data_IF_743210542883
#
_entry.id   IF_743210542883
#
_cell.length_a   1.000
_cell.length_b   1.000
_cell.length_c   1.000
_cell.angle_alpha   90.00
_cell.angle_beta   90.00
_cell.angle_gamma   90.00
#
_symmetry.space_group_name_H-M   'P 1'
#
loop_
_entity.id
_entity.type
_entity.pdbx_description
1 polymer ?
#
# COMPACT_ATOMS: atom_id res chain seq x y z
N UNK A 1 3.70 56.11 8.01
CA UNK A 1 3.79 56.82 7.01
C UNK A 1 5.66 56.31 6.14
N UNK A 2 5.89 54.82 5.89
CA UNK A 2 7.09 54.47 5.44
C UNK A 2 7.06 53.56 4.24
N UNK A 3 7.05 54.30 2.69
CA UNK A 3 6.52 53.80 1.54
C UNK A 3 8.28 52.94 1.02
N UNK A 4 7.78 51.68 0.92
CA UNK A 4 8.82 50.50 0.72
C UNK A 4 8.54 50.58 -0.83
N UNK A 5 9.73 50.79 -2.05
CA UNK A 5 9.97 51.29 -2.89
C UNK A 5 10.62 50.16 -3.70
N UNK A 6 10.03 48.98 -3.98
CA UNK A 6 10.42 47.45 -5.27
C UNK A 6 10.91 48.25 -5.76
N UNK A 7 12.45 48.10 -6.64
CA UNK A 7 13.07 48.51 -7.40
C UNK A 7 13.06 47.20 -8.73
N UNK A 8 12.22 47.27 -9.92
CA UNK A 8 12.07 46.18 -10.90
C UNK A 8 13.54 46.15 -11.94
N UNK A 9 14.12 45.41 -11.44
CA UNK A 9 15.30 45.30 -12.30
C UNK A 9 15.03 44.27 -13.63
N UNK A 10 14.81 45.16 -14.64
CA UNK A 10 13.87 44.52 -16.30
C UNK A 10 15.84 43.94 -16.74
N UNK A 11 16.27 42.94 -16.72
CA UNK A 11 17.49 42.55 -17.81
C UNK A 11 16.82 41.93 -19.00
N UNK A 12 17.60 43.08 -19.69
CA UNK A 12 17.47 42.64 -21.27
C UNK A 12 18.50 42.39 -21.62
N UNK A 13 18.57 40.97 -22.34
CA UNK A 13 19.01 40.04 -22.63
C UNK A 13 19.19 40.57 -24.58
N UNK A 14 20.53 40.93 -24.79
CA UNK A 14 21.03 41.53 -26.44
C UNK A 14 21.42 39.90 -27.26
N UNK A 15 20.66 39.73 -28.11
CA UNK A 15 20.75 38.42 -28.60
C UNK A 15 21.63 38.92 -30.19
N UNK A 16 22.75 38.47 -30.00
CA UNK A 16 23.97 38.49 -30.67
C UNK A 16 24.23 37.67 -31.98
N UNK A 17 23.14 37.51 -33.31
CA UNK A 17 22.97 37.01 -34.00
C UNK A 17 24.52 37.03 -34.78
N UNK A 18 25.21 35.73 -34.74
CA UNK A 18 26.41 35.39 -35.90
C UNK A 18 25.98 34.52 -37.05
N UNK A 19 25.66 35.06 -38.19
CA UNK A 19 25.55 34.72 -39.97
C UNK A 19 26.96 34.09 -39.77
N UNK A 20 26.95 32.89 -39.46
CA UNK A 20 28.37 32.08 -40.13
C UNK A 20 28.09 31.15 -40.92
N UNK A 21 28.27 31.44 -42.23
CA UNK A 21 27.37 30.43 -43.40
C UNK A 21 28.57 29.86 -43.34
N UNK A 22 28.60 27.71 -43.15
CA UNK A 22 29.76 27.68 -43.36
C UNK A 22 29.45 26.23 -43.87
N UNK A 23 29.00 25.39 -45.49
CA UNK A 23 28.87 24.28 -45.41
C UNK A 23 29.47 23.17 -44.93
N UNK A 24 29.18 21.95 -44.45
CA UNK A 24 30.12 20.65 -44.27
C UNK A 24 29.05 19.86 -43.43
N UNK A 25 29.19 18.72 -44.23
CA UNK A 25 28.07 17.68 -44.31
C UNK A 25 27.45 16.99 -42.61
N UNK A 26 26.17 17.27 -42.53
CA UNK A 26 25.64 17.22 -41.81
C UNK A 26 26.07 15.18 -41.83
N UNK A 27 25.99 15.11 -40.20
CA UNK A 27 25.43 14.09 -39.26
C UNK A 27 24.97 14.22 -38.75
N UNK A 28 23.66 14.17 -39.17
CA UNK A 28 22.28 14.36 -37.94
C UNK A 28 23.07 13.42 -36.87
N UNK A 29 23.57 13.86 -36.04
CA UNK A 29 23.26 13.22 -34.86
C UNK A 29 22.23 13.59 -34.17
N UNK A 30 21.32 12.09 -34.27
CA UNK A 30 20.40 11.95 -33.57
C UNK A 30 20.92 12.62 -31.96
N UNK A 31 20.67 13.79 -31.46
CA UNK A 31 20.72 14.16 -30.10
C UNK A 31 19.34 13.45 -29.29
N UNK A 32 19.29 12.02 -29.20
CA UNK A 32 18.51 11.58 -28.54
C UNK A 32 18.38 11.82 -26.96
N UNK A 33 17.88 12.30 -26.39
CA UNK A 33 17.79 12.76 -24.75
C UNK A 33 18.15 11.20 -24.27
N UNK A 34 19.43 11.76 -23.34
CA UNK A 34 19.45 10.12 -22.67
C UNK A 34 18.43 9.58 -21.72
N UNK A 35 18.00 8.23 -21.71
CA UNK A 35 17.18 7.40 -21.39
C UNK A 35 17.14 8.13 -19.55
N UNK A 36 15.47 7.83 -19.32
CA UNK A 36 15.29 8.97 -18.12
C UNK A 36 14.56 7.21 -17.66
N UNK A 37 14.50 7.13 -15.78
CA UNK A 37 14.08 6.11 -15.21
C UNK A 37 12.53 6.19 -15.14
N UNK A 38 12.10 4.88 -15.25
CA UNK A 38 10.63 5.10 -15.28
C UNK A 38 10.14 5.99 -13.82
N UNK A 39 8.62 6.22 -14.46
CA UNK A 39 7.65 6.74 -13.57
C UNK A 39 6.76 6.32 -12.79
N UNK A 40 6.67 5.90 -11.59
CA UNK A 40 5.62 5.29 -10.80
C UNK A 40 4.85 6.22 -9.85
N UNK A 41 3.64 6.41 -10.30
CA UNK A 41 2.68 7.34 -9.65
C UNK A 41 2.88 6.99 -8.10
N UNK A 42 2.36 7.84 -7.08
CA UNK A 42 1.98 8.00 -5.74
C UNK A 42 1.14 6.73 -5.11
N UNK A 43 1.81 5.96 -4.33
CA UNK A 43 0.87 4.79 -3.56
C UNK A 43 0.51 5.21 -1.85
N UNK A 44 -1.07 5.62 -2.01
CA UNK A 44 -1.36 6.16 -0.78
C UNK A 44 -1.14 4.89 0.82
N UNK A 45 -1.28 5.44 1.65
CA UNK A 45 -0.65 4.13 2.88
C UNK A 45 -2.03 3.59 2.99
N UNK A 46 -2.07 2.32 3.78
CA UNK A 46 -3.22 1.64 3.63
C UNK A 46 -3.31 0.80 5.19
N UNK A 47 -5.06 0.76 5.09
CA UNK A 47 -5.08 -0.09 6.78
C UNK A 47 -6.19 -1.18 6.06
N UNK A 48 -5.57 -2.18 6.97
CA UNK A 48 -6.46 -3.75 6.65
C UNK A 48 -6.74 -4.31 7.49
N UNK A 49 -7.91 -4.66 7.99
CA UNK A 49 -8.09 -5.61 8.73
C UNK A 49 -7.13 -7.03 9.05
N UNK A 50 -7.26 -7.25 10.15
CA UNK A 50 -6.56 -8.95 10.14
C UNK A 50 -7.58 -9.76 9.82
N UNK A 51 -6.81 -11.00 9.04
CA UNK A 51 -7.17 -11.87 8.30
C UNK A 51 -7.84 -11.43 7.12
N UNK A 52 -8.25 -10.33 6.24
CA UNK A 52 -8.70 -9.83 5.42
C UNK A 52 -7.54 -9.29 4.41
N UNK A 53 -8.51 -9.29 3.35
CA UNK A 53 -7.20 -8.71 1.84
C UNK A 53 -7.88 -7.08 1.88
N UNK A 54 -7.10 -6.87 1.43
CA UNK A 54 -7.23 -5.75 0.82
C UNK A 54 -8.24 -5.59 -0.47
N UNK A 55 -8.68 -3.98 -0.68
CA UNK A 55 -9.35 -3.99 -2.12
C UNK A 55 -7.70 -3.69 -3.27
N UNK A 56 -8.28 -3.93 -4.67
CA UNK A 56 -7.44 -3.63 -5.72
C UNK A 56 -6.73 -2.14 -5.13
N UNK A 57 -5.67 -1.98 -5.22
CA UNK A 57 -4.58 -0.90 -5.11
C UNK A 57 -4.29 -0.44 -6.66
N UNK A 58 -4.85 0.60 -7.06
CA UNK A 58 -4.35 0.72 -8.60
C UNK A 58 -2.91 1.92 -8.04
N UNK A 59 -2.02 1.97 -9.31
CA UNK A 59 -1.16 2.69 -9.43
C UNK A 59 -0.93 2.49 -11.29
N UNK A 60 0.17 3.56 -11.37
CA UNK A 60 0.39 3.96 -12.73
C UNK A 60 1.73 3.70 -13.08
N UNK A 61 2.25 3.29 -13.70
CA UNK A 61 3.65 3.31 -14.51
C UNK A 61 3.52 3.58 -16.02
N UNK A 62 4.66 4.74 -16.70
CA UNK A 62 5.26 5.06 -17.78
C UNK A 62 7.12 4.94 -17.72
N UNK A 63 7.02 4.99 -19.13
CA UNK A 63 8.69 5.36 -19.27
C UNK A 63 8.87 6.03 -20.50
N UNK A 64 9.75 6.92 -20.93
CA UNK A 64 9.87 7.63 -22.24
C UNK A 64 10.10 6.50 -22.92
N UNK A 65 10.72 5.30 -23.17
CA UNK A 65 11.49 4.45 -24.57
C UNK A 65 10.90 3.14 -23.99
N UNK A 66 10.52 2.68 -22.80
CA UNK A 66 10.32 1.34 -22.83
C UNK A 66 8.67 1.33 -22.37
N UNK A 67 8.28 0.33 -23.26
CA UNK A 67 6.23 0.39 -23.41
C UNK A 67 5.97 -0.33 -22.04
N UNK A 68 5.13 0.67 -21.43
CA UNK A 68 4.93 0.55 -20.18
C UNK A 68 4.38 -1.09 -20.02
N UNK A 69 3.86 -2.09 -21.12
CA UNK A 69 3.26 -3.32 -20.94
C UNK A 69 4.88 -4.41 -20.71
N UNK A 70 5.86 -3.57 -20.91
CA UNK A 70 7.52 -3.95 -20.55
C UNK A 70 8.01 -3.96 -19.41
N UNK A 71 7.80 -2.93 -18.57
CA UNK A 71 8.29 -2.70 -17.64
C UNK A 71 7.88 -3.86 -16.67
N UNK A 72 9.16 -4.35 -16.02
CA UNK A 72 9.24 -4.54 -14.57
C UNK A 72 8.90 -4.19 -13.14
N UNK A 73 7.84 -4.60 -13.16
CA UNK A 73 7.36 -4.60 -11.23
C UNK A 73 7.54 -5.59 -10.18
N UNK A 74 8.56 -5.06 -9.15
CA UNK A 74 8.60 -5.91 -7.99
C UNK A 74 8.20 -5.49 -7.10
N UNK A 75 8.16 -6.04 -5.81
CA UNK A 75 7.71 -5.50 -4.63
C UNK A 75 8.68 -6.08 -3.31
N UNK A 76 8.79 -6.02 -2.26
CA UNK A 76 9.25 -5.89 -1.20
C UNK A 76 8.53 -5.62 0.26
N UNK A 77 8.52 -6.14 1.25
CA UNK A 77 7.80 -5.90 2.20
C UNK A 77 9.11 -5.29 3.98
N UNK A 78 9.36 -4.30 4.35
CA UNK A 78 9.78 -4.68 5.94
C UNK A 78 9.87 -5.78 6.58
N UNK A 79 8.43 -6.14 6.52
CA UNK A 79 8.64 -6.75 7.85
C UNK A 79 7.18 -8.33 7.13
N UNK A 80 8.12 -9.25 6.56
CA UNK A 80 7.22 -10.43 6.07
C UNK A 80 6.44 -11.16 6.96
N UNK A 81 6.38 -10.91 8.61
CA UNK A 81 5.45 -11.33 9.87
C UNK A 81 4.13 -10.54 9.68
N UNK A 82 4.33 -9.68 8.69
CA UNK A 82 3.07 -8.45 8.88
C UNK A 82 2.45 -8.99 7.54
N UNK A 83 3.19 -8.40 6.80
CA UNK A 83 2.83 -8.43 4.99
C UNK A 83 3.99 -9.21 4.78
N UNK A 84 3.60 -10.31 4.52
CA UNK A 84 4.31 -11.27 3.30
C UNK A 84 4.54 -10.94 1.70
N UNK A 85 5.71 -11.18 1.08
CA UNK A 85 6.12 -10.40 -0.27
C UNK A 85 4.85 -11.42 -0.98
N UNK A 86 4.85 -12.80 -1.08
CA UNK A 86 3.72 -13.96 -1.06
C UNK A 86 2.42 -13.12 -1.07
N UNK A 87 1.89 -12.21 -0.25
CA UNK A 87 0.40 -11.87 -0.06
C UNK A 87 0.21 -10.97 -0.91
N UNK A 88 1.49 -10.43 -1.42
CA UNK A 88 1.00 -9.20 -2.48
C UNK A 88 0.84 -9.53 -4.14
N UNK A 89 -0.23 -9.52 -4.58
CA UNK A 89 -0.49 -9.86 -5.83
C UNK A 89 -0.58 -9.37 -7.12
N UNK A 90 0.47 -8.73 -7.97
CA UNK A 90 0.51 -7.82 -9.22
C UNK A 90 -0.30 -7.96 -10.05
N UNK A 91 -1.31 -6.96 -10.62
CA UNK A 91 -2.55 -7.63 -11.57
C UNK A 91 -2.48 -6.22 -12.18
N UNK A 92 -3.02 -6.13 -13.27
CA UNK A 92 -3.34 -5.26 -14.32
C UNK A 92 -2.49 -5.12 -15.23
N UNK A 93 -2.64 -4.18 -16.37
CA UNK A 93 -1.65 -4.07 -17.73
C UNK A 93 -0.98 -3.02 -18.64
N UNK A 94 -0.31 -3.22 -19.11
CA UNK A 94 0.17 -1.62 -19.59
C UNK A 94 0.64 -0.37 -18.62
N UNK A 95 0.34 0.24 -18.74
CA UNK A 95 0.28 1.46 -17.87
C UNK A 95 -0.55 1.61 -16.33
N UNK A 96 -1.56 0.87 -16.60
CA UNK A 96 -2.41 0.56 -15.51
C UNK A 96 -2.46 -0.48 -14.64
N UNK A 97 -1.51 -0.43 -13.54
CA UNK A 97 -1.29 -1.97 -12.60
C UNK A 97 -2.22 -1.63 -11.31
N UNK A 98 -2.08 -2.80 -10.70
CA UNK A 98 -3.40 -2.70 -9.32
C UNK A 98 -2.23 -4.00 -9.03
N UNK A 99 -2.48 -3.37 -7.39
CA UNK A 99 -2.06 -4.43 -6.37
C UNK A 99 -3.45 -4.87 -5.28
N UNK A 100 -3.12 -6.13 -4.82
CA UNK A 100 -3.86 -6.79 -3.97
C UNK A 100 -2.84 -7.33 -2.31
N UNK A 101 -3.14 -6.85 -1.66
CA UNK A 101 -2.54 -7.25 -0.08
C UNK A 101 -3.19 -8.25 0.83
N UNK A 102 -2.56 -9.30 1.34
CA UNK A 102 -3.09 -9.95 1.92
C UNK A 102 -2.36 -10.01 3.12
N UNK A 103 -2.11 -9.64 4.41
CA UNK A 103 -1.77 -10.24 5.56
C UNK A 103 -1.27 -11.60 5.82
N UNK A 104 -0.12 -11.71 6.45
CA UNK A 104 -0.04 -13.09 7.09
C UNK A 104 -1.26 -13.31 7.93
N UNK A 105 -1.44 -14.72 8.21
CA UNK A 105 -2.61 -14.76 8.86
C UNK A 105 -2.57 -15.04 10.50
N UNK A 106 -3.85 -14.08 11.42
CA UNK A 106 -4.13 -13.95 12.39
C UNK A 106 -2.42 -12.49 12.85
N UNK A 107 -2.10 -11.90 11.84
CA UNK A 107 -1.00 -10.76 12.50
C UNK A 107 -1.76 -9.47 12.50
N UNK A 108 -1.10 -8.61 13.07
CA UNK A 108 -1.09 -7.30 13.41
C UNK A 108 0.17 -6.54 13.06
N UNK A 109 -0.25 -5.30 12.98
CA UNK A 109 1.06 -3.96 13.20
C UNK A 109 1.26 -3.33 11.92
N UNK A 110 2.20 -3.06 11.53
CA UNK A 110 2.87 -2.32 10.46
C UNK A 110 3.87 -2.85 9.46
N UNK A 111 4.07 -3.03 8.31
CA UNK A 111 5.25 -2.98 7.26
C UNK A 111 5.43 -1.81 6.08
N UNK A 112 5.92 -1.66 6.09
CA UNK A 112 6.70 -0.67 4.88
C UNK A 112 6.66 -1.48 3.24
N UNK A 113 6.06 -1.56 2.32
CA UNK A 113 6.03 -2.20 1.28
C UNK A 113 6.86 -1.26 0.41
N UNK A 114 7.41 -1.60 -0.27
CA UNK A 114 8.01 -0.86 -1.37
C UNK A 114 8.10 -1.75 -2.97
N UNK A 115 7.59 -0.69 -3.73
CA UNK A 115 7.23 -0.84 -5.41
C UNK A 115 8.13 -0.65 -5.92
N UNK A 116 9.00 -0.96 -6.89
CA UNK A 116 10.09 -1.02 -8.21
C UNK A 116 9.58 -1.40 -9.20
N UNK A 117 9.47 -0.28 -10.20
CA UNK A 117 9.48 -0.49 -11.41
C UNK A 117 11.21 0.24 -12.06
N UNK A 118 11.50 -0.71 -12.95
CA UNK A 118 12.36 -0.95 -14.04
C UNK A 118 11.99 -1.53 -15.44
N UNK A 119 12.89 -0.67 -15.81
CA UNK A 119 12.72 -0.64 -17.93
C UNK A 119 13.78 -1.06 -18.57
N UNK A 120 13.62 -1.46 -19.71
CA UNK A 120 14.52 -2.27 -20.41
C UNK A 120 16.19 -1.98 -20.25
N UNK A 121 16.75 -0.83 -20.31
CA UNK A 121 18.02 -0.40 -19.70
C UNK A 121 18.33 -0.36 -18.06
N UNK A 122 17.36 -0.92 -17.46
CA UNK A 122 18.01 -1.00 -15.76
C UNK A 122 17.58 -0.03 -15.12
N UNK A 123 17.12 1.68 -15.05
CA UNK A 123 16.71 2.25 -14.84
C UNK A 123 15.96 2.00 -13.69
N UNK A 124 15.58 2.58 -12.99
CA UNK A 124 14.51 2.36 -11.52
C UNK A 124 14.14 3.43 -11.21
N UNK A 125 12.88 3.69 -10.68
CA UNK A 125 12.26 3.93 -9.70
C UNK A 125 11.43 3.38 -8.53
N UNK A 126 12.02 3.59 -7.36
CA UNK A 126 11.12 3.05 -6.43
C UNK A 126 10.17 3.68 -5.66
N UNK A 127 8.76 3.49 -4.96
CA UNK A 127 7.82 3.72 -4.03
C UNK A 127 8.04 3.18 -2.70
N UNK A 128 7.58 3.62 -1.52
CA UNK A 128 7.35 3.30 -0.39
C UNK A 128 6.19 3.36 0.29
N UNK A 129 5.21 2.76 0.96
CA UNK A 129 4.07 3.41 1.39
C UNK A 129 3.56 2.50 2.63
N UNK A 130 3.16 3.02 3.43
CA UNK A 130 2.77 2.25 4.85
C UNK A 130 1.41 1.22 4.74
N UNK A 131 1.42 0.09 5.22
CA UNK A 131 0.66 -0.91 5.56
C UNK A 131 0.49 -0.93 7.04
N UNK A 132 -0.76 -0.75 7.42
CA UNK A 132 -1.43 -0.88 8.87
C UNK A 132 -2.45 -2.16 8.82
N UNK A 133 -2.12 -3.16 9.40
CA UNK A 133 -3.03 -4.02 9.91
C UNK A 133 -3.57 -4.28 11.03
N UNK A 134 -5.01 -3.81 11.26
CA UNK A 134 -5.51 -3.81 12.45
C UNK A 134 -6.43 -5.00 12.94
N UNK A 135 -6.12 -5.07 14.40
CA UNK A 135 -7.08 -6.56 15.13
C UNK A 135 -8.21 -6.88 14.82
N UNK A 136 -9.09 -7.23 14.83
CA UNK A 136 -10.61 -7.33 14.96
C UNK A 136 -11.11 -7.76 15.75
N UNK A 137 -11.68 -6.83 16.33
CA UNK A 137 -12.27 -6.79 17.84
C UNK A 137 -13.68 -7.52 17.81
N UNK A 138 -13.83 -8.95 17.91
CA UNK A 138 -15.34 -8.98 17.82
C UNK A 138 -15.87 -9.17 19.41
N UNK A 139 -16.76 -8.00 19.62
CA UNK A 139 -17.57 -7.94 20.88
C UNK A 139 -18.37 -9.33 20.85
N UNK A 140 -17.66 -10.12 21.94
CA UNK A 140 -18.78 -11.05 22.66
C UNK A 140 -19.87 -10.76 23.10
N UNK A 141 -20.53 -9.61 23.41
CA UNK A 141 -21.20 -9.40 24.00
C UNK A 141 -22.54 -9.56 23.99
N UNK A 142 -22.94 -9.84 22.77
CA UNK A 142 -24.04 -10.12 22.05
C UNK A 142 -24.35 -11.59 22.08
N UNK A 143 -23.32 -12.19 22.05
CA UNK A 143 -23.24 -13.96 21.83
C UNK A 143 -23.88 -14.69 23.24
N UNK A 144 -23.40 -14.03 24.67
CA UNK A 144 -23.70 -14.26 25.84
C UNK A 144 -25.41 -14.23 26.10
N UNK A 145 -25.60 -12.95 25.36
CA UNK A 145 -26.94 -12.66 26.20
C UNK A 145 -27.90 -12.93 25.35
N UNK A 146 -27.87 -14.02 24.25
CA UNK A 146 -28.58 -14.92 23.65
C UNK A 146 -28.47 -16.00 23.84
N UNK A 147 -27.52 -16.43 24.59
CA UNK A 147 -27.49 -17.96 24.69
C UNK A 147 -27.74 -18.15 26.14
N UNK A 148 -28.11 -17.05 27.18
CA UNK A 148 -28.87 -16.98 28.15
C UNK A 148 -30.20 -16.71 28.48
N UNK A 149 -30.87 -16.21 27.10
CA UNK A 149 -32.48 -15.99 27.21
C UNK A 149 -32.75 -16.96 26.81
N UNK A 150 -31.89 -18.13 26.02
CA UNK A 150 -33.03 -19.57 25.31
C UNK A 150 -32.68 -20.99 26.11
N UNK A 151 -32.78 -20.70 27.04
CA UNK A 151 -32.13 -22.44 28.11
C UNK A 151 -32.48 -22.27 29.14
N UNK A 152 -33.60 -22.46 29.92
CA UNK A 152 -33.67 -23.10 31.32
C UNK A 152 -33.78 -24.90 30.85
N UNK A 153 -33.29 -25.39 29.61
CA UNK A 153 -33.36 -26.74 29.84
C UNK A 153 -32.38 -27.46 28.84
N UNK A 154 -31.31 -26.26 28.33
CA UNK A 154 -30.25 -27.05 27.44
C UNK A 154 -28.95 -27.80 27.91
N UNK A 155 -28.84 -28.85 28.14
CA UNK A 155 -27.77 -29.40 27.86
C UNK A 155 -26.60 -29.03 27.41
N UNK A 156 -25.39 -28.87 28.24
CA UNK A 156 -24.18 -28.28 27.79
C UNK A 156 -24.13 -28.58 25.91
N UNK A 157 -23.95 -27.50 25.48
CA UNK A 157 -23.64 -27.30 24.01
C UNK A 157 -22.41 -26.88 23.90
N UNK A 158 -21.66 -27.78 22.66
CA UNK A 158 -20.37 -27.61 22.29
C UNK A 158 -20.00 -26.49 21.84
N UNK A 159 -19.36 -25.61 21.94
CA UNK A 159 -19.22 -24.54 21.24
C UNK A 159 -17.50 -24.55 20.69
N UNK A 160 -18.13 -24.85 18.81
CA UNK A 160 -16.33 -25.16 18.17
C UNK A 160 -15.29 -26.09 18.75
N UNK A 161 -16.26 -26.92 19.45
CA UNK A 161 -14.98 -28.18 20.22
C UNK A 161 -14.67 -27.91 21.06
N UNK A 162 -14.78 -26.93 22.29
CA UNK A 162 -15.01 -26.38 23.57
C UNK A 162 -15.60 -27.20 24.23
N UNK A 163 -15.48 -28.48 25.12
CA UNK A 163 -16.06 -28.52 25.94
C UNK A 163 -16.45 -27.37 27.52
N UNK A 164 -17.26 -26.62 27.45
CA UNK A 164 -17.38 -26.03 28.67
C UNK A 164 -17.70 -27.05 29.67
N UNK A 165 -16.47 -27.13 30.76
CA UNK A 165 -16.94 -27.76 31.81
C UNK A 165 -17.37 -26.79 32.75
N UNK A 166 -18.72 -27.24 33.79
CA UNK A 166 -19.63 -26.48 33.95
C UNK A 166 -19.03 -26.67 35.71
N UNK A 167 -17.86 -25.73 36.36
CA UNK A 167 -17.26 -25.83 37.48
C UNK A 167 -17.98 -25.51 38.49
N UNK A 168 -19.29 -24.94 38.16
CA UNK A 168 -20.25 -24.48 39.44
C UNK A 168 -20.98 -25.35 39.96
N UNK A 169 -21.09 -26.93 40.17
CA UNK A 169 -21.24 -27.88 40.95
C UNK A 169 -20.39 -27.45 42.26
N UNK A 170 -19.12 -26.90 42.66
CA UNK A 170 -18.61 -27.34 43.37
C UNK A 170 -18.25 -25.41 43.83
N UNK A 171 -18.85 -24.64 43.23
CA UNK A 171 -18.77 -23.22 44.10
C UNK A 171 -20.26 -22.27 44.08
N UNK A 172 -21.76 -23.35 44.78
CA UNK A 172 -22.79 -22.80 44.69
C UNK A 172 -23.08 -21.08 44.84
N UNK A 173 -21.77 -20.36 45.27
CA UNK A 173 -21.82 -19.07 45.69
C UNK A 173 -21.35 -18.02 45.17
N UNK A 174 -20.86 -18.92 44.30
CA UNK A 174 -20.02 -17.61 43.21
C UNK A 174 -20.57 -16.62 42.48
N UNK A 175 -22.13 -16.82 41.94
CA UNK A 175 -23.21 -16.11 41.66
C UNK A 175 -24.07 -15.48 42.28
N UNK A 176 -24.37 -15.55 43.70
CA UNK A 176 -25.04 -15.32 44.81
C UNK A 176 -24.86 -13.63 45.19
N UNK A 177 -23.24 -13.87 44.43
CA UNK A 177 -23.00 -11.55 44.60
C UNK A 177 -22.99 -10.85 43.30
N UNK A 178 -23.95 -10.85 42.57
CA UNK A 178 -23.93 -10.60 41.15
C UNK A 178 -25.44 -9.67 41.31
N UNK A 179 -26.34 -10.63 41.98
CA UNK A 179 -27.91 -9.90 42.04
C UNK A 179 -27.96 -8.75 42.54
#
# INVERSE_FOLDING_TARGET
MITSMRSLLTLTATALAVAGCGGGGGRDGDSQAPDAPPSLSAIADLTIPQDSSSAAVPFDVADDRTAAASLIVSVSSSDPGVVPVEGILLGGGGGNRTMTITPAEASTGTATVSVTVADAAGLSTTRAFLVTVNAVNVAFTSWTFEMYTDSETADSRSLLGFTLQNDAEDQPDAFDSLL
#
